data_IF_034108233079
#
_entry.id   IF_034108233079
#
_cell.length_a   1.000
_cell.length_b   1.000
_cell.length_c   1.000
_cell.angle_alpha   90.00
_cell.angle_beta   90.00
_cell.angle_gamma   90.00
#
_symmetry.space_group_name_H-M   'P 1'
#
loop_
_entity.id
_entity.type
_entity.pdbx_description
1 polymer ?
#
# COMPACT_ATOMS: atom_id res chain seq x y z
N UNK A 1 2.24 -21.41 30.19
CA UNK A 1 2.21 -22.27 28.84
C UNK A 1 1.86 -21.88 27.47
N UNK A 2 3.29 -21.91 26.29
CA UNK A 2 3.34 -21.11 25.27
C UNK A 2 1.80 -21.36 24.12
N UNK A 3 1.28 -20.64 24.22
CA UNK A 3 0.09 -20.39 22.99
C UNK A 3 0.61 -19.90 21.69
N UNK A 4 1.70 -21.02 21.55
CA UNK A 4 2.23 -20.62 20.21
C UNK A 4 1.27 -21.49 18.68
N UNK A 5 0.80 -20.57 18.14
CA UNK A 5 -0.02 -21.34 16.83
C UNK A 5 1.09 -22.05 15.99
N UNK A 6 0.62 -23.22 16.16
CA UNK A 6 1.21 -24.26 14.83
C UNK A 6 0.63 -24.39 13.51
N UNK A 7 1.11 -23.45 12.91
CA UNK A 7 0.93 -23.26 11.44
C UNK A 7 0.80 -24.22 11.18
N UNK A 8 1.70 -25.21 10.64
CA UNK A 8 1.53 -26.71 10.53
C UNK A 8 0.65 -27.20 10.45
N UNK A 9 0.31 -27.46 11.71
CA UNK A 9 -1.71 -27.95 12.37
C UNK A 9 -2.23 -27.43 11.18
N UNK A 10 -2.25 -26.16 10.70
CA UNK A 10 -3.09 -25.38 10.09
C UNK A 10 -2.87 -25.93 8.90
N UNK A 11 -4.42 -26.56 8.34
CA UNK A 11 -3.78 -27.20 7.07
C UNK A 11 -4.63 -26.23 5.62
N UNK A 12 -3.53 -25.41 5.70
CA UNK A 12 -3.89 -24.06 4.82
C UNK A 12 -2.41 -24.03 4.05
N UNK A 13 -3.11 -23.79 2.53
CA UNK A 13 -1.75 -23.42 1.56
C UNK A 13 -1.32 -22.03 2.50
N UNK A 14 0.11 -22.46 2.63
CA UNK A 14 1.02 -21.61 2.69
C UNK A 14 2.40 -21.42 1.74
N UNK A 15 2.58 -20.53 1.02
CA UNK A 15 3.71 -20.39 0.66
C UNK A 15 5.04 -19.89 1.55
N UNK A 16 4.76 -18.98 1.91
CA UNK A 16 6.21 -17.95 3.24
C UNK A 16 5.53 -17.63 4.11
N UNK A 17 6.46 -17.63 5.31
CA UNK A 17 6.22 -17.05 6.50
C UNK A 17 7.68 -16.08 6.83
N UNK A 18 7.31 -15.12 7.45
CA UNK A 18 8.15 -13.70 7.58
C UNK A 18 8.16 -12.73 9.19
N UNK A 19 8.92 -13.31 10.10
CA UNK A 19 8.85 -13.14 11.43
C UNK A 19 8.86 -11.06 11.06
N UNK A 20 8.46 -10.45 11.82
CA UNK A 20 8.42 -9.21 12.09
C UNK A 20 8.55 -8.28 13.47
N UNK A 21 9.05 -7.05 13.25
CA UNK A 21 9.33 -6.34 14.72
C UNK A 21 8.17 -7.17 15.65
N UNK A 22 8.32 -6.95 17.05
CA UNK A 22 6.91 -6.92 18.17
C UNK A 22 6.22 -8.38 18.47
N UNK A 23 7.39 -9.10 17.70
CA UNK A 23 6.70 -10.54 17.56
C UNK A 23 5.33 -10.92 16.94
N UNK A 24 5.58 -9.97 15.86
CA UNK A 24 4.35 -9.79 14.65
C UNK A 24 5.04 -11.28 13.60
N UNK A 25 3.80 -11.55 12.98
CA UNK A 25 4.45 -12.58 11.81
C UNK A 25 3.83 -12.34 10.59
N UNK A 26 4.14 -12.26 9.12
CA UNK A 26 3.32 -12.45 8.31
C UNK A 26 3.49 -13.61 7.44
N UNK A 27 1.92 -13.83 6.69
CA UNK A 27 1.83 -14.95 6.00
C UNK A 27 1.13 -14.77 5.34
N UNK A 28 2.01 -15.32 3.78
CA UNK A 28 1.57 -15.33 2.24
C UNK A 28 0.94 -16.90 2.17
N UNK A 29 0.01 -16.60 1.74
CA UNK A 29 -0.94 -17.76 1.53
C UNK A 29 -0.34 -18.10 -0.34
N UNK A 30 -1.57 -19.23 -0.78
CA UNK A 30 -0.86 -19.87 -2.46
C UNK A 30 -2.14 -19.42 -2.73
N UNK A 31 -3.35 -19.07 -2.11
CA UNK A 31 -4.46 -19.02 -2.90
C UNK A 31 -5.43 -18.04 -1.79
N UNK A 32 -6.42 -17.33 -2.14
CA UNK A 32 -7.36 -16.39 -1.63
C UNK A 32 -8.38 -17.13 -0.64
N UNK A 33 -8.57 -18.49 -1.14
CA UNK A 33 -9.46 -19.26 -0.33
C UNK A 33 -8.40 -19.65 1.10
N UNK A 34 -7.01 -19.93 0.74
CA UNK A 34 -6.16 -20.31 1.75
C UNK A 34 -5.96 -19.16 2.75
N UNK A 35 -5.98 -18.43 1.99
CA UNK A 35 -5.81 -16.75 3.01
C UNK A 35 -7.36 -16.44 4.33
N UNK A 36 -8.16 -17.13 3.37
CA UNK A 36 -9.80 -16.74 4.35
C UNK A 36 -9.23 -17.77 5.11
N UNK A 37 -9.62 -19.04 4.74
CA UNK A 37 -9.06 -20.25 5.78
C UNK A 37 -8.45 -19.84 6.96
N UNK A 38 -7.24 -19.26 6.96
CA UNK A 38 -6.58 -18.58 7.85
C UNK A 38 -6.86 -18.18 8.62
N UNK A 39 -7.41 -16.80 8.44
CA UNK A 39 -7.92 -15.89 9.25
C UNK A 39 -9.10 -16.25 10.05
N UNK A 40 -9.88 -17.04 9.26
CA UNK A 40 -11.00 -17.95 10.01
C UNK A 40 -10.68 -18.78 11.35
N UNK A 41 -9.38 -19.28 10.89
CA UNK A 41 -8.86 -20.58 11.89
C UNK A 41 -7.94 -19.38 12.87
N UNK A 42 -7.38 -18.87 12.99
CA UNK A 42 -6.52 -18.06 13.50
C UNK A 42 -7.52 -17.06 14.29
N UNK A 43 -9.05 -16.95 13.84
CA UNK A 43 -9.47 -15.92 14.73
C UNK A 43 -10.45 -17.65 15.87
N UNK A 44 -10.41 -18.55 15.00
CA UNK A 44 -11.54 -19.45 16.19
C UNK A 44 -10.22 -19.80 17.25
N UNK A 45 -9.49 -20.12 17.22
CA UNK A 45 -8.03 -20.83 17.55
C UNK A 45 -7.11 -19.68 18.83
N UNK A 46 -6.87 -18.50 18.53
CA UNK A 46 -6.27 -17.65 19.19
C UNK A 46 -7.14 -16.74 20.06
N UNK A 47 -8.65 -16.77 19.83
CA UNK A 47 -9.78 -15.55 20.22
C UNK A 47 -9.04 -13.81 19.61
N UNK A 48 -8.90 -13.49 21.03
CA UNK A 48 -8.25 -12.10 20.58
C UNK A 48 -6.74 -11.97 21.16
N UNK A 49 -6.11 -12.95 21.09
CA UNK A 49 -4.57 -12.82 21.42
C UNK A 49 -3.53 -11.95 20.54
N UNK A 50 -4.13 -12.51 19.20
CA UNK A 50 -3.87 -12.05 17.75
C UNK A 50 -4.30 -10.66 17.39
N UNK A 51 -3.98 -9.74 16.68
CA UNK A 51 -5.08 -9.07 15.95
C UNK A 51 -4.83 -9.81 14.25
N UNK A 52 -5.50 -10.34 13.50
CA UNK A 52 -4.77 -10.99 12.23
C UNK A 52 -5.43 -9.54 11.23
N UNK A 53 -4.08 -8.78 10.46
CA UNK A 53 -4.60 -7.71 9.58
C UNK A 53 -4.26 -8.26 8.28
N UNK A 54 -4.98 -8.09 7.31
CA UNK A 54 -5.26 -7.56 5.94
C UNK A 54 -3.69 -6.45 5.51
N UNK A 55 -3.11 -6.85 4.58
CA UNK A 55 -2.23 -5.71 4.51
C UNK A 55 -2.88 -4.84 3.19
N UNK A 56 -3.25 -3.68 3.17
CA UNK A 56 -3.75 -2.52 2.08
C UNK A 56 -2.37 -2.77 1.37
N UNK A 57 -2.74 -2.50 0.26
CA UNK A 57 -1.99 -1.78 -1.09
C UNK A 57 -1.93 -0.56 -0.73
N UNK A 58 -0.69 0.03 -0.92
CA UNK A 58 -0.09 0.97 -0.39
C UNK A 58 -0.13 2.21 -1.75
N UNK A 59 -0.70 3.13 -1.77
CA UNK A 59 -0.79 3.88 -3.39
C UNK A 59 0.59 4.84 -2.87
N UNK A 60 2.07 4.07 -3.61
CA UNK A 60 2.90 4.92 -3.90
C UNK A 60 3.10 6.45 -4.55
N UNK A 61 4.26 7.23 -3.60
CA UNK A 61 4.01 8.48 -3.27
C UNK A 61 5.62 9.06 -3.96
N UNK A 62 5.52 10.04 -4.62
CA UNK A 62 6.83 10.57 -5.00
C UNK A 62 6.71 12.01 -4.40
N UNK A 63 7.46 12.71 -3.50
CA UNK A 63 7.66 14.04 -2.78
C UNK A 63 8.84 14.46 -3.13
N UNK A 64 8.74 16.10 -4.07
CA UNK A 64 9.31 16.60 -4.72
C UNK A 64 9.44 18.29 -3.62
N UNK A 65 10.52 18.40 -3.00
CA UNK A 65 10.46 18.96 -1.61
C UNK A 65 11.07 20.75 -2.45
N UNK A 66 10.65 21.32 -1.81
CA UNK A 66 11.65 22.99 -2.34
C UNK A 66 11.02 23.58 -3.32
N UNK A 67 9.65 23.46 -3.73
CA UNK A 67 9.45 24.06 -5.00
C UNK A 67 8.81 25.15 -4.51
N UNK A 68 8.85 25.80 -5.73
CA UNK A 68 8.93 27.59 -5.34
C UNK A 68 7.29 27.93 -5.99
N UNK A 69 6.54 28.54 -5.18
CA UNK A 69 5.18 28.79 -5.13
C UNK A 69 4.76 29.47 -6.34
N UNK A 70 5.16 30.35 -6.92
CA UNK A 70 4.71 30.37 -8.04
C UNK A 70 4.80 29.35 -9.25
N UNK A 71 5.24 28.65 -9.19
CA UNK A 71 5.42 26.71 -10.09
C UNK A 71 4.15 26.20 -9.15
N UNK A 72 3.67 26.66 -8.20
CA UNK A 72 2.91 25.84 -7.31
C UNK A 72 1.55 26.03 -7.91
N UNK A 73 1.70 27.24 -7.98
CA UNK A 73 0.11 27.82 -8.82
C UNK A 73 -0.57 27.38 -9.72
N UNK A 74 0.83 27.55 -10.84
CA UNK A 74 0.67 27.56 -12.24
C UNK A 74 0.47 25.79 -12.26
N UNK A 75 0.75 25.00 -11.33
CA UNK A 75 1.04 23.53 -11.85
C UNK A 75 0.12 22.22 -11.79
N UNK A 76 -1.11 22.73 -11.60
CA UNK A 76 -1.93 21.63 -10.88
C UNK A 76 -2.39 21.22 -11.96
N UNK A 77 -2.86 21.74 -13.16
CA UNK A 77 -3.50 21.20 -13.96
C UNK A 77 -2.41 20.57 -15.15
N UNK A 78 -1.69 21.85 -15.11
CA UNK A 78 -0.87 21.30 -16.40
C UNK A 78 0.52 20.14 -16.20
N UNK A 79 0.81 20.01 -14.77
CA UNK A 79 1.75 18.93 -14.46
C UNK A 79 0.72 17.52 -14.35
N UNK A 80 0.00 17.51 -14.38
CA UNK A 80 -1.06 16.23 -14.43
C UNK A 80 -1.24 15.98 -15.55
N UNK A 81 -1.69 16.61 -16.62
CA UNK A 81 -1.76 16.74 -18.01
C UNK A 81 -0.43 16.85 -19.09
N UNK A 82 0.44 17.01 -18.54
CA UNK A 82 2.09 16.97 -18.87
C UNK A 82 2.51 15.32 -18.71
N UNK A 83 2.00 14.72 -17.47
CA UNK A 83 2.25 13.12 -17.07
C UNK A 83 1.54 12.79 -18.00
N UNK A 84 0.73 12.85 -17.97
CA UNK A 84 -0.39 11.97 -18.91
C UNK A 84 -0.29 11.76 -20.45
N UNK A 85 0.24 12.83 -20.81
CA UNK A 85 0.73 12.94 -22.30
C UNK A 85 2.01 12.53 -22.39
N UNK A 86 2.97 13.06 -22.05
CA UNK A 86 4.08 12.15 -21.93
C UNK A 86 4.24 10.93 -21.65
N UNK A 87 3.27 10.37 -21.09
CA UNK A 87 4.12 8.84 -20.88
C UNK A 87 2.22 7.88 -22.03
N UNK A 88 1.77 8.67 -22.56
CA UNK A 88 0.88 8.15 -22.87
C UNK A 88 -0.61 7.75 -22.41
N UNK A 89 -0.93 7.87 -21.03
CA UNK A 89 -1.51 7.13 -19.96
C UNK A 89 -2.89 7.11 -20.33
N UNK A 90 -4.03 7.75 -21.45
CA UNK A 90 -5.00 7.69 -21.72
C UNK A 90 -5.11 7.01 -22.62
N UNK A 91 -4.26 6.03 -23.30
CA UNK A 91 -4.44 4.82 -24.07
C UNK A 91 -4.41 3.98 -23.51
N UNK A 92 -3.81 3.99 -22.30
CA UNK A 92 -3.59 2.91 -21.51
C UNK A 92 -4.96 2.60 -20.49
N UNK A 93 -5.60 3.64 -19.91
CA UNK A 93 -6.75 3.67 -19.04
C UNK A 93 -7.58 4.82 -19.31
N UNK A 94 -9.01 5.12 -19.66
CA UNK A 94 -9.35 6.15 -19.54
C UNK A 94 -9.98 7.26 -18.59
N UNK A 95 -9.82 6.25 -17.58
CA UNK A 95 -9.98 6.78 -16.27
C UNK A 95 -8.60 7.54 -15.34
N UNK A 96 -7.61 7.42 -16.28
CA UNK A 96 -6.31 7.68 -15.38
C UNK A 96 -6.06 9.36 -14.29
N UNK A 97 -6.73 10.05 -14.74
CA UNK A 97 -6.90 11.26 -14.30
C UNK A 97 -7.40 11.15 -12.30
N UNK A 98 -8.30 10.06 -12.42
CA UNK A 98 -8.76 9.70 -11.27
C UNK A 98 -7.57 8.85 -10.00
N UNK A 99 -6.67 8.27 -10.82
CA UNK A 99 -5.81 7.41 -10.25
C UNK A 99 -4.21 8.23 -9.61
N UNK A 100 -4.09 9.06 -11.15
CA UNK A 100 -3.14 10.05 -10.48
C UNK A 100 -3.44 11.14 -10.11
N UNK A 101 -2.95 11.76 -8.50
CA UNK A 101 -3.00 12.85 -7.70
C UNK A 101 -1.85 13.73 -7.60
N UNK A 102 -2.01 14.75 -7.70
CA UNK A 102 -1.29 16.23 -7.36
C UNK A 102 -1.63 16.52 -6.28
N UNK A 103 -0.88 17.22 -5.04
CA UNK A 103 -1.37 17.95 -4.01
C UNK A 103 0.15 18.49 -3.99
N UNK A 104 -0.17 19.99 -3.18
CA UNK A 104 0.64 20.85 -2.97
C UNK A 104 0.90 21.07 -1.14
N UNK A 105 1.74 20.51 -0.59
CA UNK A 105 1.86 21.11 0.69
C UNK A 105 2.52 22.23 0.89
N UNK A 106 2.72 23.68 1.86
CA UNK A 106 3.14 24.78 2.32
C UNK A 106 4.18 23.25 3.06
N UNK A 107 5.68 23.71 2.86
CA UNK A 107 7.08 23.11 3.62
C UNK A 107 6.89 23.89 5.10
N UNK A 108 6.29 24.75 5.39
CA UNK A 108 6.13 25.55 6.54
C UNK A 108 5.06 26.74 6.32
N UNK A 109 4.48 26.97 7.54
CA UNK A 109 3.04 28.43 7.21
C UNK A 109 3.79 29.26 7.31
N UNK A 110 5.17 29.50 7.66
CA UNK A 110 5.80 30.87 7.41
C UNK A 110 6.56 31.41 6.35
N UNK A 111 7.10 30.08 5.60
CA UNK A 111 7.97 30.22 4.48
C UNK A 111 6.94 29.78 3.04
N UNK A 112 6.21 31.05 3.09
CA UNK A 112 5.05 31.38 1.56
C UNK A 112 5.18 30.65 0.48
N UNK A 113 7.06 31.07 0.26
CA UNK A 113 7.78 31.06 -1.12
C UNK A 113 8.12 30.10 -1.48
N UNK A 114 7.69 28.77 -0.70
CA UNK A 114 8.36 27.14 -1.29
C UNK A 114 7.00 26.62 -0.20
N UNK A 115 6.97 24.82 -1.05
CA UNK A 115 6.18 24.09 -1.02
C UNK A 115 6.63 22.70 -1.62
N UNK A 116 5.83 21.52 -1.35
CA UNK A 116 6.28 20.34 -1.53
C UNK A 116 5.23 20.31 -2.62
N UNK A 117 5.54 19.11 -3.61
CA UNK A 117 5.08 18.11 -4.76
C UNK A 117 4.96 17.36 -3.98
N UNK A 118 3.82 16.42 -3.88
CA UNK A 118 2.99 15.14 -3.33
C UNK A 118 2.33 14.32 -4.95
N UNK A 119 3.38 13.84 -5.75
CA UNK A 119 2.87 12.80 -7.18
C UNK A 119 2.46 11.46 -6.19
N UNK A 120 1.18 10.96 -6.31
CA UNK A 120 0.20 9.76 -5.79
C UNK A 120 -0.56 9.20 -6.78
N UNK A 121 0.01 7.91 -7.16
CA UNK A 121 -1.37 6.99 -7.82
C UNK A 121 -1.23 5.90 -7.04
N UNK A 122 -2.63 5.30 -7.79
CA UNK A 122 -3.52 4.32 -7.07
C UNK A 122 -2.73 3.06 -7.61
N UNK A 123 -3.05 2.71 -5.98
CA UNK A 123 -2.14 1.09 -6.02
C UNK A 123 -2.48 -0.36 -7.65
N UNK A 124 -3.46 0.21 -7.87
CA UNK A 124 -3.66 -0.86 -8.72
C UNK A 124 -3.31 -0.53 -10.32
N UNK A 125 -2.60 0.74 -10.48
CA UNK A 125 -2.05 1.00 -11.63
C UNK A 125 -0.37 0.35 -11.66
N UNK A 126 0.07 -0.01 -10.94
CA UNK A 126 1.78 -1.08 -10.68
C UNK A 126 1.43 -2.25 -11.09
N UNK A 127 0.49 -2.94 -11.52
CA UNK A 127 0.14 -4.25 -11.36
C UNK A 127 0.45 -5.36 -12.72
N UNK A 128 2.11 -4.53 -13.68
CA UNK A 128 2.78 -5.25 -14.23
C UNK A 128 3.89 -5.60 -13.83
N UNK A 129 3.96 -6.76 -13.60
CA UNK A 129 5.27 -7.70 -13.47
C UNK A 129 5.82 -7.40 -12.23
N UNK A 130 5.85 -7.00 -10.97
CA UNK A 130 6.43 -7.11 -9.53
C UNK A 130 5.52 -7.11 -8.30
N UNK A 131 5.46 -8.78 -8.37
CA UNK A 131 5.14 -9.02 -6.62
C UNK A 131 4.14 -8.63 -5.56
N UNK A 132 3.35 -7.69 -6.09
CA UNK A 132 1.85 -7.90 -5.07
C UNK A 132 1.34 -8.62 -4.69
N UNK A 133 1.90 -9.35 -3.87
CA UNK A 133 1.54 -10.56 -3.26
C UNK A 133 0.08 -10.34 -2.36
N UNK A 134 -1.19 -10.60 -3.51
CA UNK A 134 -2.47 -10.20 -2.69
C UNK A 134 -2.45 -10.83 -1.66
N UNK A 135 -1.49 -12.44 -1.56
CA UNK A 135 -2.28 -13.74 -0.81
C UNK A 135 -1.62 -13.00 0.90
N UNK A 136 -0.92 -12.02 1.54
CA UNK A 136 -0.45 -11.77 2.17
C UNK A 136 -0.97 -11.47 3.79
N UNK A 137 -0.92 -11.96 5.14
CA UNK A 137 -1.46 -11.45 6.38
C UNK A 137 -0.48 -10.61 6.93
N UNK A 138 -0.50 -9.73 8.02
CA UNK A 138 0.38 -9.31 9.13
C UNK A 138 -0.50 -10.08 10.62
N UNK A 139 0.42 -10.36 11.43
CA UNK A 139 -0.67 -10.86 12.73
C UNK A 139 0.12 -10.26 13.88
N UNK A 140 -0.44 -9.45 15.09
CA UNK A 140 0.69 -8.54 15.82
C UNK A 140 -0.12 -9.12 16.91
N UNK A 141 0.56 -9.37 17.94
CA UNK A 141 0.48 -9.73 19.48
C UNK A 141 -0.38 -8.46 19.92
N UNK A 142 -1.54 -8.25 20.68
CA UNK A 142 -2.29 -7.55 21.62
C UNK A 142 -1.37 -7.30 23.26
#
# INVERSE_FOLDING_TARGET
>A
MKDEINLNKIAVGVDKIRNISKGGVVINCTSKESKEKLKNTVKKESGNKYQVIEPKPVNPKIIIVGTESEMIEKADKSVLESIISQNDLESIDGNIRSKVKVQWKFANKHKKNYGNVILEVQSDMYTKNNGIKENKYRMEKM
#
